data_IF_293376766520
#
_entry.id   IF_293376766520
#
_cell.length_a   1.000
_cell.length_b   1.000
_cell.length_c   1.000
_cell.angle_alpha   90.00
_cell.angle_beta   90.00
_cell.angle_gamma   90.00
#
_symmetry.space_group_name_H-M   'P 1'
#
loop_
_entity.id
_entity.type
_entity.pdbx_description
1 polymer ?
#
# COMPACT_ATOMS: atom_id res chain seq x y z
N UNK A 1 16.71 4.93 33.01
CA UNK A 1 15.58 3.58 33.19
C UNK A 1 14.77 3.98 31.65
N UNK A 2 15.84 2.70 30.91
CA UNK A 2 15.57 2.78 29.65
C UNK A 2 14.25 1.38 29.59
N UNK A 3 13.37 2.01 28.77
CA UNK A 3 12.26 1.38 28.83
C UNK A 3 12.41 0.14 27.39
N UNK A 4 12.42 -1.03 27.35
CA UNK A 4 12.75 -1.89 26.54
C UNK A 4 11.47 -1.47 24.97
N UNK A 5 12.21 -1.51 23.64
CA UNK A 5 11.30 -1.63 22.74
C UNK A 5 10.79 -3.50 23.14
N UNK A 6 9.53 -3.09 22.68
CA UNK A 6 8.93 -4.31 22.48
C UNK A 6 9.03 -5.40 21.25
N UNK A 7 9.11 -6.72 21.78
CA UNK A 7 10.22 -7.35 20.17
C UNK A 7 9.48 -7.96 19.50
N UNK A 8 8.01 -7.41 18.82
CA UNK A 8 7.56 -6.96 17.93
C UNK A 8 8.07 -6.37 17.08
N UNK A 9 8.33 -4.91 17.26
CA UNK A 9 9.05 -3.89 16.39
C UNK A 9 10.58 -4.54 15.71
N UNK A 10 11.34 -5.18 16.52
CA UNK A 10 12.45 -6.09 15.87
C UNK A 10 12.46 -7.09 15.02
N UNK A 11 11.02 -7.64 14.98
CA UNK A 11 10.56 -8.79 13.97
C UNK A 11 10.56 -7.87 12.80
N UNK A 12 9.67 -6.80 12.86
CA UNK A 12 9.23 -6.58 11.65
C UNK A 12 10.49 -5.86 10.95
N UNK A 13 11.01 -5.11 11.85
CA UNK A 13 12.57 -4.79 11.03
C UNK A 13 13.37 -5.78 9.93
N UNK A 14 13.57 -7.09 10.83
CA UNK A 14 14.13 -7.57 10.27
C UNK A 14 13.99 -8.57 9.39
N UNK A 15 12.50 -8.94 9.58
CA UNK A 15 11.67 -9.35 8.51
C UNK A 15 11.85 -8.56 7.16
N UNK A 16 11.60 -7.54 7.21
CA UNK A 16 11.50 -6.62 5.86
C UNK A 16 12.79 -6.37 5.34
N UNK A 17 14.13 -6.81 6.11
CA UNK A 17 15.34 -6.55 5.65
C UNK A 17 15.71 -7.56 5.24
N UNK A 18 15.18 -8.85 5.80
CA UNK A 18 15.65 -10.25 5.71
C UNK A 18 15.02 -10.91 3.96
N UNK A 19 13.37 -10.24 3.52
CA UNK A 19 12.72 -10.11 2.64
C UNK A 19 13.51 -9.54 1.39
N UNK A 20 13.49 -8.26 1.66
CA UNK A 20 14.18 -7.53 0.79
C UNK A 20 15.67 -7.67 0.63
N UNK A 21 16.68 -7.73 1.37
CA UNK A 21 18.23 -8.23 0.84
C UNK A 21 18.18 -9.87 0.69
N UNK A 22 16.99 -10.86 0.81
CA UNK A 22 17.49 -11.63 -0.29
C UNK A 22 16.59 -12.00 -1.60
N UNK A 23 15.11 -11.20 -1.78
CA UNK A 23 14.91 -10.60 -2.98
C UNK A 23 16.03 -9.81 -3.72
N UNK A 24 16.71 -8.74 -2.89
CA UNK A 24 17.27 -7.83 -3.39
C UNK A 24 19.00 -8.77 -4.14
N UNK A 25 19.06 -9.69 -3.61
CA UNK A 25 20.25 -10.65 -3.61
C UNK A 25 20.07 -11.34 -4.89
N UNK A 26 18.85 -12.01 -5.40
CA UNK A 26 18.70 -12.59 -6.85
C UNK A 26 18.13 -12.15 -7.97
N UNK A 27 17.21 -11.15 -7.78
CA UNK A 27 16.16 -10.75 -8.67
C UNK A 27 15.70 -9.05 -9.06
N UNK A 28 15.93 -8.38 -8.53
CA UNK A 28 15.45 -7.58 -8.40
C UNK A 28 15.72 -6.30 -8.49
N UNK A 29 16.55 -5.58 -8.87
CA UNK A 29 17.29 -4.49 -8.80
C UNK A 29 16.68 -3.10 -9.56
N UNK A 30 15.94 -3.24 -9.88
CA UNK A 30 14.96 -2.15 -11.02
C UNK A 30 13.45 -2.65 -10.02
N UNK A 31 12.55 -1.00 -9.95
CA UNK A 31 11.02 -1.49 -9.64
C UNK A 31 10.35 -1.91 -10.49
N UNK A 32 10.73 -2.66 -11.51
CA UNK A 32 10.15 -3.31 -13.07
C UNK A 32 9.66 -4.83 -12.41
N UNK A 33 10.73 -5.26 -11.86
CA UNK A 33 11.27 -6.26 -11.55
C UNK A 33 10.10 -7.24 -10.16
N UNK A 34 10.43 -5.54 -8.86
CA UNK A 34 8.92 -6.16 -8.08
C UNK A 34 8.02 -5.85 -8.70
N UNK A 35 7.88 -4.69 -9.31
CA UNK A 35 5.91 -4.85 -9.89
C UNK A 35 5.77 -6.47 -10.55
N UNK A 36 6.61 -6.63 -11.68
CA UNK A 36 6.15 -7.37 -12.46
C UNK A 36 5.89 -9.02 -11.77
N UNK A 37 7.23 -8.94 -10.48
CA UNK A 37 6.54 -10.40 -9.83
C UNK A 37 5.37 -10.08 -8.75
N UNK A 38 4.97 -8.85 -8.36
CA UNK A 38 4.03 -8.54 -7.85
C UNK A 38 2.59 -8.72 -8.21
N UNK A 39 2.43 -7.96 -9.45
CA UNK A 39 1.65 -8.62 -10.25
C UNK A 39 1.68 -9.96 -10.99
N UNK A 40 2.61 -10.46 -11.28
CA UNK A 40 2.58 -12.12 -11.52
C UNK A 40 1.82 -13.32 -10.42
N UNK A 41 1.96 -12.73 -9.39
CA UNK A 41 2.27 -13.27 -7.51
C UNK A 41 1.01 -12.60 -6.99
N UNK A 42 -0.30 -11.83 -7.60
CA UNK A 42 -1.22 -11.12 -6.58
C UNK A 42 -1.90 -12.10 -5.95
N UNK A 43 -2.40 -12.92 -6.72
CA UNK A 43 -3.66 -13.51 -6.38
C UNK A 43 -3.33 -14.93 -5.69
N UNK A 44 -1.91 -15.43 -6.04
CA UNK A 44 -1.74 -16.91 -5.20
C UNK A 44 -0.66 -16.34 -3.55
N UNK A 45 -0.31 -15.33 -3.98
CA UNK A 45 0.56 -15.14 -2.50
C UNK A 45 0.36 -13.59 -2.29
N UNK A 46 -1.27 -13.27 -2.16
CA UNK A 46 -1.73 -11.66 -1.60
C UNK A 46 -0.62 -10.88 -0.24
N UNK A 47 -0.58 -12.02 0.76
CA UNK A 47 0.44 -11.71 1.85
C UNK A 47 1.60 -11.11 1.47
N UNK A 48 2.92 -11.77 0.76
CA UNK A 48 3.77 -11.69 -0.10
C UNK A 48 3.72 -10.62 -0.58
N UNK A 49 2.86 -10.40 -1.78
CA UNK A 49 3.18 -9.01 -2.78
C UNK A 49 2.62 -7.75 -1.90
N UNK A 50 1.51 -7.59 -0.59
CA UNK A 50 1.44 -6.68 0.33
C UNK A 50 2.76 -6.42 1.11
N UNK A 51 3.84 -7.52 1.62
CA UNK A 51 5.30 -7.43 1.73
C UNK A 51 5.88 -6.63 1.38
N UNK A 52 6.31 -7.26 0.15
CA UNK A 52 6.99 -6.50 -1.30
C UNK A 52 6.37 -4.89 -1.08
N UNK A 53 5.43 -5.09 -1.84
CA UNK A 53 5.20 -3.67 -2.04
C UNK A 53 4.88 -2.70 -0.96
N UNK A 54 4.90 -3.16 0.06
CA UNK A 54 5.26 -2.12 1.87
C UNK A 54 6.86 -2.20 1.36
N UNK A 55 7.68 -2.87 1.12
CA UNK A 55 8.94 -2.63 1.65
C UNK A 55 9.58 -1.87 0.42
N UNK A 56 9.31 -2.36 -0.96
CA UNK A 56 10.01 -1.03 -1.93
C UNK A 56 9.72 -0.06 -1.57
N UNK A 57 8.44 0.49 -1.39
CA UNK A 57 8.17 1.84 -1.12
C UNK A 57 8.80 2.67 0.24
N UNK A 58 8.95 1.73 1.62
CA UNK A 58 9.80 2.07 2.60
C UNK A 58 10.92 2.21 2.58
N UNK A 59 11.86 1.30 1.40
CA UNK A 59 13.09 1.61 0.72
C UNK A 59 13.51 2.48 -0.01
N UNK A 60 12.55 2.64 -1.10
CA UNK A 60 12.55 4.31 -1.58
C UNK A 60 12.45 5.74 -0.99
N UNK A 61 11.72 5.59 -0.11
CA UNK A 61 11.47 6.62 0.81
C UNK A 61 12.74 6.83 2.24
N UNK A 62 13.53 5.59 1.95
CA UNK A 62 14.34 5.85 2.90
C UNK A 62 16.04 6.19 2.47
N UNK A 63 16.17 5.88 0.83
CA UNK A 63 16.81 6.68 -0.23
C UNK A 63 16.78 8.16 -0.17
N UNK A 64 15.35 8.46 -0.98
CA UNK A 64 15.27 9.60 -1.26
C UNK A 64 14.00 10.76 -0.37
N UNK A 65 13.97 10.38 1.08
CA UNK A 65 13.52 10.81 1.57
C UNK A 65 11.73 11.46 1.33
N UNK A 66 11.20 10.76 0.25
CA UNK A 66 9.74 10.61 -0.10
C UNK A 66 8.94 9.58 -0.64
N UNK A 67 8.06 9.41 -0.71
CA UNK A 67 7.11 8.38 -0.79
C UNK A 67 7.11 8.73 -2.69
N UNK A 68 7.44 7.62 -3.32
CA UNK A 68 7.09 7.59 -5.22
C UNK A 68 5.56 7.81 -5.28
N UNK A 69 5.77 9.44 -6.33
CA UNK A 69 4.62 9.18 -7.12
C UNK A 69 3.65 7.68 -7.72
N UNK A 70 5.03 7.26 -8.16
CA UNK A 70 4.67 6.20 -9.48
C UNK A 70 3.86 4.81 -8.69
N UNK A 71 4.14 4.80 -7.14
CA UNK A 71 3.22 3.49 -6.23
C UNK A 71 1.58 3.67 -6.54
N UNK A 72 1.19 4.43 -6.81
CA UNK A 72 -0.44 4.30 -6.81
C UNK A 72 -0.76 3.41 -8.14
N UNK A 73 -0.22 3.09 -9.53
CA UNK A 73 -0.14 2.94 -10.31
C UNK A 73 -0.48 1.28 -10.11
N UNK A 74 0.82 0.48 -9.82
CA UNK A 74 1.28 -0.61 -8.90
C UNK A 74 0.02 -1.25 -8.02
N UNK A 75 -0.17 0.25 -6.55
CA UNK A 75 -0.86 -0.44 -5.86
C UNK A 75 -2.35 -0.60 -6.72
N UNK A 76 -2.89 0.34 -7.58
CA UNK A 76 -4.54 0.28 -7.96
C UNK A 76 -4.75 -1.39 -8.89
N UNK A 77 -3.98 -1.87 -9.73
CA UNK A 77 -3.18 -2.97 -10.40
C UNK A 77 -3.22 -4.13 -9.41
N UNK A 78 -2.98 -4.18 -8.45
CA UNK A 78 -3.00 -5.30 -7.55
C UNK A 78 -4.43 -5.22 -6.58
N UNK A 79 -4.93 -4.08 -7.03
CA UNK A 79 -6.29 -3.81 -6.03
C UNK A 79 -7.55 -4.52 -6.62
N UNK A 80 -7.56 -4.16 -8.01
CA UNK A 80 -7.99 -4.57 -9.27
C UNK A 80 -7.99 -5.89 -9.45
N UNK A 81 -6.52 -6.82 -9.20
CA UNK A 81 -6.20 -8.32 -9.68
C UNK A 81 -7.13 -8.91 -8.34
N UNK A 82 -7.23 -8.26 -6.85
CA UNK A 82 -7.43 -8.79 -5.96
C UNK A 82 -9.29 -8.66 -5.66
N UNK A 83 -9.59 -8.12 -6.55
CA UNK A 83 -11.21 -7.48 -6.68
C UNK A 83 -11.41 -8.46 -7.78
N UNK A 84 -11.04 -9.00 -8.86
CA UNK A 84 -11.64 -9.80 -9.73
C UNK A 84 -11.32 -10.99 -9.43
N UNK A 85 -10.59 -11.52 -8.28
CA UNK A 85 -10.46 -13.00 -7.51
C UNK A 85 -10.98 -12.81 -6.25
N UNK A 86 -12.40 -11.81 -6.46
CA UNK A 86 -12.79 -11.90 -5.00
C UNK A 86 -11.87 -11.90 -3.59
N UNK A 87 -11.23 -11.22 -3.73
CA UNK A 87 -10.09 -11.03 -2.33
C UNK A 87 -10.38 -9.68 -2.12
N UNK A 88 -11.53 -9.38 -1.34
CA UNK A 88 -11.86 -7.76 -1.51
C UNK A 88 -10.98 -7.43 -0.09
N UNK A 89 -10.98 -8.20 0.56
CA UNK A 89 -9.55 -7.90 1.78
C UNK A 89 -8.49 -7.40 2.03
N UNK A 90 -7.85 -7.79 0.65
CA UNK A 90 -6.82 -8.03 -0.37
C UNK A 90 -6.27 -6.23 -0.65
N UNK A 91 -7.46 -5.87 -1.38
CA UNK A 91 -8.10 -5.25 -2.40
C UNK A 91 -7.90 -3.87 -1.03
N UNK A 92 -8.78 -3.83 -0.48
CA UNK A 92 -8.89 -3.07 0.82
C UNK A 92 -7.58 -2.86 1.50
N UNK A 93 -7.07 -3.94 1.86
CA UNK A 93 -5.54 -3.70 2.52
C UNK A 93 -4.48 -2.48 1.49
N UNK A 94 -4.57 -2.61 0.33
CA UNK A 94 -3.47 -2.48 -0.57
C UNK A 94 -3.59 -0.88 -0.51
N UNK A 95 -5.36 -0.41 -0.96
CA UNK A 95 -6.00 0.60 -1.22
C UNK A 95 -5.84 1.53 0.68
N UNK A 96 -5.68 0.56 1.56
CA UNK A 96 -5.47 1.75 2.42
C UNK A 96 -4.54 1.92 3.07
N UNK A 97 -3.54 1.39 2.56
CA UNK A 97 -2.37 1.33 2.77
C UNK A 97 -2.03 3.08 1.49
N UNK A 98 -2.37 2.48 0.09
CA UNK A 98 -1.66 3.79 -0.65
C UNK A 98 -2.59 5.20 0.28
N UNK A 99 -3.74 5.25 0.22
CA UNK A 99 -4.22 6.44 0.94
C UNK A 99 -4.14 6.83 2.50
N UNK A 100 -3.14 5.83 3.15
CA UNK A 100 -2.30 6.20 4.46
C UNK A 100 -1.35 7.14 3.99
N UNK A 101 -0.47 6.63 2.97
CA UNK A 101 1.09 6.54 3.00
C UNK A 101 1.20 8.52 1.89
N UNK A 102 -0.33 8.51 1.20
CA UNK A 102 -0.76 9.76 0.35
C UNK A 102 -1.10 10.89 0.73
N UNK A 103 -1.77 10.62 1.87
CA UNK A 103 -2.90 11.66 2.65
C UNK A 103 -2.45 12.06 3.78
N UNK A 104 -0.74 12.07 4.32
CA UNK A 104 -0.38 11.75 5.78
C UNK A 104 -0.63 13.78 5.85
N UNK A 105 -0.51 13.95 7.10
CA UNK A 105 -0.88 15.42 7.53
C UNK A 105 -2.38 15.97 6.84
N UNK A 106 -3.24 15.42 6.41
CA UNK A 106 -4.48 15.89 6.22
C UNK A 106 -4.92 16.63 5.16
N UNK A 107 -3.94 16.07 4.32
CA UNK A 107 -3.75 16.66 2.73
C UNK A 107 -4.41 15.37 2.03
N UNK A 108 -5.08 15.30 0.56
CA UNK A 108 -5.40 14.72 -0.75
C UNK A 108 -4.39 14.65 -1.65
N UNK A 109 -3.74 14.38 -2.63
CA UNK A 109 -2.88 14.70 -3.18
C UNK A 109 -3.70 14.13 -4.52
N UNK A 110 -3.58 14.85 -5.58
CA UNK A 110 -4.41 14.49 -6.79
C UNK A 110 -4.52 13.17 -7.48
N UNK A 111 -3.27 12.65 -7.36
CA UNK A 111 -3.22 10.37 -7.29
C UNK A 111 -3.94 9.79 -6.47
N UNK A 112 -4.21 10.72 -5.36
CA UNK A 112 -5.00 9.34 -4.16
C UNK A 112 -6.40 10.00 -4.07
N UNK A 113 -7.21 10.47 -5.29
CA UNK A 113 -8.25 10.61 -5.14
C UNK A 113 -8.56 9.41 -6.08
N UNK A 114 -8.33 8.46 -7.22
CA UNK A 114 -8.53 7.23 -7.67
C UNK A 114 -8.58 6.31 -6.51
N UNK A 115 -7.50 5.90 -6.40
CA UNK A 115 -7.24 5.10 -4.82
C UNK A 115 -7.85 5.44 -4.02
N UNK A 116 -8.53 6.36 -3.67
CA UNK A 116 -9.60 6.72 -2.03
C UNK A 116 -10.51 6.53 -2.50
N UNK A 117 -11.77 6.53 -4.01
CA UNK A 117 -12.92 6.37 -4.33
C UNK A 117 -12.79 5.22 -4.27
N UNK A 118 -11.91 4.02 -4.78
CA UNK A 118 -11.98 2.81 -4.63
C UNK A 118 -12.10 2.11 -3.44
N UNK A 119 -11.24 2.69 -2.42
CA UNK A 119 -11.60 1.82 -1.07
C UNK A 119 -12.68 2.36 -0.55
N UNK A 120 -13.20 3.93 -0.40
CA UNK A 120 -14.69 4.24 -0.06
C UNK A 120 -15.88 3.24 -1.02
N UNK A 121 -15.39 2.89 -2.44
CA UNK A 121 -16.51 1.53 -2.45
C UNK A 121 -16.53 0.24 -2.18
N UNK A 122 -15.38 0.17 -1.37
CA UNK A 122 -15.03 -1.16 -0.94
C UNK A 122 -15.29 -1.25 0.26
N UNK A 123 -15.34 -0.50 1.19
CA UNK A 123 -15.74 0.32 2.47
C UNK A 123 -17.39 -0.07 2.14
N UNK A 124 -17.99 0.58 1.60
CA UNK A 124 -19.67 0.88 1.09
C UNK A 124 -19.77 -0.79 0.96
N UNK A 125 -19.29 -1.99 0.14
CA UNK A 125 -19.82 -3.13 0.04
C UNK A 125 -19.46 -3.99 0.88
N UNK A 126 -18.61 -3.73 2.21
CA UNK A 126 -18.50 -4.73 2.90
C UNK A 126 -18.89 -3.60 4.53
N UNK A 127 -19.56 -2.88 4.05
CA UNK A 127 -20.29 -2.11 5.40
C UNK A 127 -19.89 -1.54 6.41
N UNK A 128 -18.51 -1.06 6.02
CA UNK A 128 -18.30 -0.02 6.60
C UNK A 128 -18.02 1.96 6.41
N UNK A 129 -19.33 1.76 6.31
CA UNK A 129 -20.11 3.06 5.97
C UNK A 129 -19.59 4.24 6.62
N UNK A 130 -18.93 4.27 7.74
CA UNK A 130 -18.48 5.50 8.45
C UNK A 130 -17.07 5.94 7.99
N UNK A 131 -16.39 4.83 7.51
CA UNK A 131 -14.98 5.18 6.79
C UNK A 131 -15.22 5.43 5.55
N UNK A 132 -16.29 4.73 4.40
CA UNK A 132 -16.45 4.95 3.09
C UNK A 132 -16.40 6.65 3.06
N UNK A 133 -17.76 7.30 4.06
CA UNK A 133 -18.27 8.55 3.98
C UNK A 133 -16.92 9.59 4.52
N UNK A 134 -16.16 9.44 5.62
CA UNK A 134 -14.56 10.01 5.41
C UNK A 134 -14.07 10.41 4.65
N UNK A 135 -13.36 8.94 3.83
CA UNK A 135 -12.45 9.14 2.69
C UNK A 135 -13.81 9.75 1.44
N UNK A 136 -14.81 9.49 1.36
CA UNK A 136 -15.44 10.71 0.88
C UNK A 136 -15.56 11.94 0.56
N UNK A 137 -15.54 12.30 1.85
CA UNK A 137 -15.31 13.53 2.59
C UNK A 137 -14.04 14.42 1.97
N UNK A 138 -13.22 13.83 2.48
CA UNK A 138 -11.79 14.66 2.56
C UNK A 138 -11.21 14.25 0.55
N UNK A 139 -12.14 13.34 -0.08
CA UNK A 139 -12.09 13.32 -1.42
C UNK A 139 -12.80 14.95 -1.39
N UNK A 140 -13.81 14.79 -1.67
CA UNK A 140 -14.60 15.96 -1.94
C UNK A 140 -14.31 17.45 -1.40
N UNK A 141 -13.49 18.04 -0.10
CA UNK A 141 -12.71 18.60 0.09
C UNK A 141 -11.67 19.43 -0.75
N UNK A 142 -11.05 18.30 -1.60
CA UNK A 142 -9.82 18.33 -2.26
C UNK A 142 -10.18 19.05 -3.55
N UNK A 143 -11.69 18.24 -4.03
CA UNK A 143 -11.66 18.96 -5.50
C UNK A 143 -12.88 20.14 -5.62
N UNK A 144 -13.59 20.41 -4.08
CA UNK A 144 -13.89 21.92 -4.36
C UNK A 144 -13.12 23.01 -3.76
N UNK A 145 -11.72 22.81 -3.83
CA UNK A 145 -10.53 24.05 -3.60
C UNK A 145 -9.62 24.03 -5.07
#
# INVERSE_FOLDING_TARGET
MFTPLTPLHFLKKHAREALFSHFLMEEAWEFDDAERWMIAHATERPITTMILFKAVIWHYRTQHGHVPTDTVTPGLQLAGLYEQTEQQEDAIRILRFIWHIRTQHGYVPADAVTPGLQLAGLYEQTGQQEDAMEIRSAVQQRVSK
#
